data_IF_551421661390
#
_entry.id   IF_551421661390
#
_cell.length_a   1.000
_cell.length_b   1.000
_cell.length_c   1.000
_cell.angle_alpha   90.00
_cell.angle_beta   90.00
_cell.angle_gamma   90.00
#
_symmetry.space_group_name_H-M   'P 1'
#
loop_
_entity.id
_entity.type
_entity.pdbx_description
1 polymer ?
#
# COMPACT_ATOMS: atom_id res chain seq x y z
N UNK A 1 5.18 3.75 71.01
CA UNK A 1 4.22 3.02 70.03
C UNK A 1 2.88 4.01 70.23
N UNK A 2 2.69 4.60 68.85
CA UNK A 2 3.05 5.14 67.89
C UNK A 2 3.10 5.99 67.41
N UNK A 3 3.76 6.86 66.63
CA UNK A 3 3.59 7.85 66.11
C UNK A 3 3.07 7.73 64.22
N UNK A 4 2.03 7.34 64.31
CA UNK A 4 1.89 6.80 62.87
C UNK A 4 0.32 7.10 61.93
N UNK A 5 -0.59 7.74 62.63
CA UNK A 5 -1.18 8.39 61.89
C UNK A 5 -1.71 9.56 62.21
N UNK A 6 -0.81 10.25 61.78
CA UNK A 6 -0.91 12.19 61.37
C UNK A 6 -0.52 12.83 60.53
N UNK A 7 0.41 11.84 59.80
CA UNK A 7 1.38 12.35 58.51
C UNK A 7 0.73 12.40 56.96
N UNK A 8 -0.50 11.59 57.12
CA UNK A 8 -1.00 11.68 55.87
C UNK A 8 -2.46 12.45 55.19
N UNK A 9 -2.61 14.05 56.25
CA UNK A 9 -3.98 14.30 56.01
C UNK A 9 -3.22 15.94 55.81
N UNK A 10 -1.72 16.10 56.09
CA UNK A 10 -1.14 17.28 55.74
C UNK A 10 -0.45 17.40 54.44
N UNK A 11 -0.54 16.82 53.56
CA UNK A 11 0.39 16.38 52.06
C UNK A 11 -0.94 16.64 51.40
N UNK A 12 -2.18 16.90 51.42
CA UNK A 12 -3.07 17.08 50.79
C UNK A 12 -3.26 18.59 50.13
N UNK A 13 -3.07 19.79 51.06
CA UNK A 13 -3.37 20.92 51.29
C UNK A 13 -2.33 22.39 50.84
N UNK A 14 -1.22 21.76 50.11
CA UNK A 14 -0.09 23.02 50.01
C UNK A 14 0.47 22.74 48.60
N UNK A 15 -0.36 22.74 47.85
CA UNK A 15 0.72 22.62 46.12
C UNK A 15 -0.71 23.70 45.26
N UNK A 16 -0.60 24.87 46.13
CA UNK A 16 -1.59 25.95 45.59
C UNK A 16 -1.11 26.89 46.13
N UNK A 17 0.34 27.59 46.03
CA UNK A 17 0.64 29.30 45.86
C UNK A 17 1.62 29.18 45.13
N UNK A 18 2.03 30.11 43.99
CA UNK A 18 2.75 30.31 43.25
C UNK A 18 4.09 31.12 43.77
N UNK A 19 5.83 30.60 43.39
CA UNK A 19 6.45 32.38 44.08
C UNK A 19 6.24 32.83 42.23
N UNK A 20 6.26 34.07 42.64
CA UNK A 20 6.13 35.15 41.78
C UNK A 20 7.79 35.71 42.08
N UNK A 21 8.74 35.14 40.89
CA UNK A 21 10.28 35.68 40.63
C UNK A 21 10.84 35.18 39.66
N UNK A 22 10.71 35.28 37.74
CA UNK A 22 11.30 35.76 36.98
C UNK A 22 10.86 36.12 36.40
N UNK A 23 10.30 37.45 36.03
CA UNK A 23 10.64 38.58 34.32
C UNK A 23 12.28 38.21 34.17
N UNK A 24 12.58 37.11 33.54
CA UNK A 24 13.75 37.59 32.57
C UNK A 24 14.18 37.05 31.30
N UNK A 25 13.71 37.26 30.27
CA UNK A 25 14.42 37.27 29.13
C UNK A 25 13.85 36.58 27.85
N UNK A 26 12.40 36.34 27.45
CA UNK A 26 11.31 36.12 26.57
C UNK A 26 12.06 37.40 25.74
N UNK A 27 12.58 37.37 24.49
CA UNK A 27 13.03 37.84 23.74
C UNK A 27 12.53 38.55 22.92
N UNK A 28 11.73 39.66 23.11
CA UNK A 28 10.89 40.34 22.27
C UNK A 28 10.90 40.54 20.81
N UNK A 29 12.09 40.02 20.50
CA UNK A 29 13.00 40.31 19.08
C UNK A 29 12.65 39.00 18.59
N UNK A 30 12.26 37.62 18.98
CA UNK A 30 11.80 36.24 18.58
C UNK A 30 10.63 36.06 18.08
N UNK A 31 9.52 37.30 18.15
CA UNK A 31 7.84 37.55 17.25
C UNK A 31 7.78 37.47 15.44
N UNK A 32 8.94 36.83 15.11
CA UNK A 32 8.62 36.87 13.82
C UNK A 32 9.22 35.32 13.50
N UNK A 33 8.73 34.26 13.51
CA UNK A 33 9.16 32.66 13.11
C UNK A 33 7.66 33.30 12.24
N UNK A 34 7.71 33.91 11.14
CA UNK A 34 6.81 33.89 10.06
C UNK A 34 6.46 32.42 10.22
N UNK A 35 5.48 31.92 10.67
CA UNK A 35 5.23 30.65 10.39
C UNK A 35 4.94 30.24 9.22
N UNK A 36 5.70 29.68 8.84
CA UNK A 36 5.03 29.14 6.73
C UNK A 36 3.67 28.84 6.91
N UNK A 37 2.93 29.26 6.34
CA UNK A 37 1.65 28.14 6.44
C UNK A 37 1.78 26.97 5.13
N UNK A 38 2.79 26.98 4.40
CA UNK A 38 3.19 25.71 4.20
C UNK A 38 3.59 24.26 5.32
N UNK A 39 4.32 24.91 6.01
CA UNK A 39 4.75 24.12 7.44
C UNK A 39 3.32 23.29 7.98
N UNK A 40 2.57 24.09 8.25
CA UNK A 40 1.56 23.19 9.04
C UNK A 40 0.61 22.89 7.86
N UNK A 41 0.85 22.78 6.72
CA UNK A 41 -0.07 22.27 5.30
C UNK A 41 1.00 20.84 5.10
N UNK A 42 1.89 20.89 5.01
CA UNK A 42 2.74 19.72 5.40
C UNK A 42 2.97 18.81 5.85
N UNK A 43 2.84 19.58 7.21
CA UNK A 43 2.37 18.50 8.46
C UNK A 43 1.35 17.41 8.71
N UNK A 44 0.11 18.68 7.93
CA UNK A 44 -0.94 17.96 7.66
C UNK A 44 -1.13 16.80 6.51
N UNK A 45 -0.27 17.22 5.88
CA UNK A 45 -0.54 16.17 4.34
C UNK A 45 1.02 15.09 4.96
N UNK A 46 1.36 14.90 5.14
CA UNK A 46 2.83 14.01 6.42
C UNK A 46 1.97 13.28 7.20
N UNK A 47 0.74 13.49 7.99
CA UNK A 47 -0.22 12.86 9.18
C UNK A 47 -1.57 12.18 7.83
N UNK A 48 -1.89 12.50 6.78
CA UNK A 48 -2.91 12.49 5.77
C UNK A 48 -1.96 10.99 5.35
N UNK A 49 -0.85 10.67 4.95
CA UNK A 49 -0.43 9.91 4.14
C UNK A 49 -0.01 9.00 4.92
N UNK A 50 0.69 9.05 6.53
CA UNK A 50 0.95 7.95 7.50
C UNK A 50 -0.69 7.39 7.71
N UNK A 51 -1.93 7.93 7.44
CA UNK A 51 -3.06 7.44 7.68
C UNK A 51 -3.50 6.63 6.86
N UNK A 52 -2.65 6.25 5.21
CA UNK A 52 -3.48 5.54 4.59
C UNK A 52 -2.68 4.06 5.03
N UNK A 53 -4.21 2.75 5.03
CA UNK A 53 -3.58 1.88 4.96
C UNK A 53 -2.47 1.47 4.35
N UNK A 54 -1.07 0.73 5.04
CA UNK A 54 -0.30 0.01 4.09
C UNK A 54 -0.69 -1.34 4.61
N UNK A 55 -1.35 -2.00 3.64
CA UNK A 55 -0.87 -3.55 3.29
C UNK A 55 -0.21 -4.81 2.48
N UNK A 56 0.69 -5.12 2.87
CA UNK A 56 1.87 -6.00 2.21
C UNK A 56 1.35 -7.33 1.89
N UNK A 57 1.75 -8.21 1.22
CA UNK A 57 2.17 -9.46 1.05
C UNK A 57 1.87 -10.02 2.49
N UNK A 58 1.30 -10.82 3.28
CA UNK A 58 1.51 -11.38 4.78
C UNK A 58 2.19 -12.40 4.63
N UNK A 59 3.25 -12.75 5.45
CA UNK A 59 4.38 -13.73 4.98
C UNK A 59 3.92 -15.17 5.17
N UNK A 60 2.59 -15.27 6.28
CA UNK A 60 1.54 -16.61 6.53
C UNK A 60 1.04 -16.97 5.53
N UNK A 61 0.79 -16.35 4.44
CA UNK A 61 -0.48 -16.60 3.43
C UNK A 61 0.55 -17.09 2.22
N UNK A 62 0.39 -18.53 1.65
CA UNK A 62 0.82 -19.16 0.96
C UNK A 62 0.36 -18.35 -0.41
N UNK A 63 1.88 -17.95 -1.02
CA UNK A 63 2.13 -17.14 -2.34
C UNK A 63 3.44 -18.19 -3.42
N UNK A 64 2.78 -18.59 -4.35
CA UNK A 64 4.00 -18.58 -5.47
C UNK A 64 3.96 -17.32 -6.11
N UNK A 65 5.66 -17.29 -6.01
CA UNK A 65 6.31 -16.19 -6.13
C UNK A 65 6.83 -16.19 -7.87
N UNK A 66 6.88 -15.11 -8.75
CA UNK A 66 7.95 -14.76 -9.37
C UNK A 66 8.41 -13.38 -9.42
N UNK A 67 9.92 -13.46 -8.85
CA UNK A 67 10.97 -12.44 -8.78
C UNK A 67 11.54 -11.55 -10.46
N UNK A 68 10.44 -10.18 -10.57
CA UNK A 68 10.82 -9.88 -11.78
C UNK A 68 12.26 -8.86 -11.51
N UNK A 69 13.37 -9.00 -11.83
CA UNK A 69 14.85 -8.43 -11.59
C UNK A 69 14.97 -7.21 -13.09
N UNK A 70 14.88 -5.97 -13.25
CA UNK A 70 15.53 -5.28 -14.18
C UNK A 70 16.46 -4.51 -13.99
N UNK A 71 17.72 -5.23 -14.37
CA UNK A 71 19.21 -4.69 -14.23
C UNK A 71 20.30 -3.85 -15.45
N UNK A 72 20.55 -2.81 -14.76
CA UNK A 72 21.55 -2.39 -15.31
C UNK A 72 22.75 -2.06 -14.61
N UNK A 73 23.94 -3.04 -15.40
CA UNK A 73 25.25 -3.17 -14.70
C UNK A 73 26.09 -1.21 -14.87
N UNK A 74 25.70 -0.32 -14.08
CA UNK A 74 26.44 1.03 -14.48
C UNK A 74 28.30 0.55 -13.82
N UNK A 75 28.61 0.00 -13.20
CA UNK A 75 29.58 0.16 -12.10
C UNK A 75 30.77 -1.15 -12.74
N UNK A 76 30.61 -2.20 -13.98
CA UNK A 76 30.72 -3.25 -14.52
C UNK A 76 31.61 -3.88 -13.17
N UNK A 77 30.64 -4.09 -12.01
CA UNK A 77 31.46 -5.36 -11.19
C UNK A 77 30.37 -6.42 -11.31
N UNK A 78 31.20 -7.31 -11.64
CA UNK A 78 30.73 -8.86 -12.11
C UNK A 78 29.75 -9.75 -11.27
N UNK A 79 29.80 -9.27 -10.16
CA UNK A 79 28.78 -10.27 -9.38
C UNK A 79 27.51 -9.32 -8.99
N UNK A 80 26.66 -7.86 -9.54
CA UNK A 80 25.82 -6.90 -9.46
C UNK A 80 24.85 -8.13 -9.57
N UNK A 81 24.26 -8.64 -10.46
CA UNK A 81 23.49 -9.53 -10.61
C UNK A 81 22.92 -10.33 -9.33
N UNK A 82 24.15 -11.33 -9.22
CA UNK A 82 24.16 -12.52 -8.06
C UNK A 82 23.85 -11.76 -6.64
N UNK A 83 24.47 -10.65 -6.28
CA UNK A 83 24.01 -10.27 -5.41
C UNK A 83 22.67 -9.49 -5.00
N UNK A 84 21.78 -9.13 -5.62
CA UNK A 84 20.59 -8.52 -6.04
C UNK A 84 19.25 -10.09 -6.12
N UNK A 85 19.93 -11.54 -6.49
CA UNK A 85 19.36 -12.58 -6.57
C UNK A 85 19.25 -13.07 -4.82
N UNK A 86 20.85 -12.99 -4.54
CA UNK A 86 21.11 -13.28 -3.08
C UNK A 86 20.47 -12.62 -2.04
N UNK A 87 20.04 -11.24 -2.12
CA UNK A 87 19.16 -10.37 -1.06
C UNK A 87 17.78 -10.83 -1.46
N UNK A 88 17.28 -11.05 -2.56
CA UNK A 88 15.41 -11.77 -2.65
C UNK A 88 15.69 -13.02 -2.20
N UNK A 89 16.57 -13.60 -2.05
CA UNK A 89 16.84 -15.14 -1.49
C UNK A 89 16.58 -14.75 -0.03
N UNK A 90 17.25 -14.28 0.27
CA UNK A 90 16.91 -13.91 1.64
C UNK A 90 16.20 -13.18 2.62
N UNK A 91 15.52 -12.39 1.78
CA UNK A 91 13.99 -11.85 2.11
C UNK A 91 12.58 -12.79 2.01
N UNK A 92 12.78 -13.64 0.76
CA UNK A 92 11.92 -14.58 0.92
C UNK A 92 12.11 -15.80 1.99
N UNK A 93 13.88 -16.41 1.97
CA UNK A 93 13.43 -16.83 3.04
C UNK A 93 13.27 -16.92 4.53
N UNK A 94 12.84 -15.56 4.42
CA UNK A 94 11.73 -15.02 6.05
C UNK A 94 10.36 -15.17 5.43
N UNK A 95 9.93 -15.59 4.60
CA UNK A 95 8.29 -15.37 4.51
C UNK A 95 8.11 -17.87 4.29
N UNK A 96 8.24 -18.48 5.51
CA UNK A 96 8.02 -19.86 4.83
C UNK A 96 6.84 -20.32 4.12
N UNK A 97 5.93 -19.96 4.14
CA UNK A 97 4.80 -19.97 2.79
C UNK A 97 4.69 -19.89 1.61
N UNK A 98 6.01 -18.96 1.53
CA UNK A 98 6.54 -18.87 0.40
C UNK A 98 7.03 -19.67 -0.76
N UNK A 99 6.60 -19.87 -1.53
CA UNK A 99 7.50 -20.87 -2.99
C UNK A 99 7.65 -19.60 -4.20
N UNK A 100 9.28 -20.07 -3.80
CA UNK A 100 9.88 -19.42 -5.61
C UNK A 100 9.45 -20.08 -6.71
N UNK A 101 9.10 -19.43 -7.63
CA UNK A 101 8.63 -19.93 -8.82
C UNK A 101 9.95 -19.85 -10.03
N UNK A 102 10.24 -18.99 -10.52
CA UNK A 102 11.49 -18.37 -10.53
C UNK A 102 12.35 -16.55 -10.44
N UNK A 103 13.18 -16.69 -10.98
CA UNK A 103 13.83 -15.42 -11.59
C UNK A 103 13.25 -15.14 -12.72
N UNK A 104 12.81 -13.85 -13.27
CA UNK A 104 12.56 -13.35 -14.74
C UNK A 104 13.66 -12.28 -14.82
N UNK A 105 14.64 -11.81 -15.15
CA UNK A 105 15.80 -11.15 -15.47
C UNK A 105 15.85 -10.36 -16.59
N UNK A 106 15.53 -9.23 -16.60
CA UNK A 106 15.61 -8.59 -18.08
C UNK A 106 17.21 -7.38 -17.69
N UNK A 107 17.95 -7.41 -18.86
CA UNK A 107 18.55 -6.61 -19.29
C UNK A 107 18.64 -4.87 -19.82
N UNK A 108 18.70 -3.90 -19.21
CA UNK A 108 18.18 -2.50 -19.50
C UNK A 108 18.31 -1.29 -19.39
N UNK A 109 19.02 -0.49 -19.83
CA UNK A 109 19.06 0.78 -19.01
C UNK A 109 17.70 1.70 -19.38
N UNK A 110 17.34 1.59 -20.45
CA UNK A 110 15.81 2.91 -20.31
C UNK A 110 14.58 2.31 -19.89
N UNK A 111 13.81 3.37 -19.79
CA UNK A 111 12.80 3.04 -19.31
C UNK A 111 12.00 1.97 -20.42
N UNK A 112 11.37 1.58 -19.89
CA UNK A 112 10.93 -0.20 -20.14
C UNK A 112 9.77 0.16 -20.76
N UNK A 113 9.32 -0.13 -21.95
CA UNK A 113 7.67 -0.76 -22.36
C UNK A 113 7.86 -2.33 -22.72
N UNK A 114 6.26 -2.57 -21.75
CA UNK A 114 6.49 -4.39 -21.17
C UNK A 114 6.91 -5.18 -22.67
N UNK A 115 6.21 -4.48 -23.84
CA UNK A 115 6.17 -5.28 -25.12
C UNK A 115 7.54 -5.65 -25.55
N UNK A 116 8.97 -4.91 -25.07
CA UNK A 116 10.20 -5.35 -25.14
C UNK A 116 11.22 -6.39 -24.13
N UNK A 117 10.30 -6.40 -23.46
CA UNK A 117 10.60 -7.11 -22.16
C UNK A 117 10.56 -8.81 -22.21
N UNK A 118 11.66 -8.94 -22.70
CA UNK A 118 10.71 -10.68 -22.63
C UNK A 118 10.95 -11.54 -21.46
N UNK A 119 11.22 -11.57 -20.32
CA UNK A 119 11.47 -11.65 -18.81
C UNK A 119 10.00 -11.54 -18.44
N UNK A 120 9.57 -10.47 -18.96
CA UNK A 120 8.22 -9.92 -18.40
C UNK A 120 7.19 -10.62 -19.13
N UNK A 121 7.63 -10.55 -19.91
CA UNK A 121 6.59 -11.48 -20.68
C UNK A 121 6.08 -13.15 -20.32
N UNK A 122 7.42 -13.74 -20.71
CA UNK A 122 7.17 -15.30 -20.03
C UNK A 122 6.84 -15.13 -18.95
N UNK A 123 6.99 -14.19 -17.47
CA UNK A 123 6.03 -13.79 -16.18
C UNK A 123 4.41 -13.69 -16.27
N UNK A 124 4.31 -13.00 -17.07
CA UNK A 124 3.38 -12.84 -17.61
C UNK A 124 2.46 -14.64 -18.24
N UNK A 125 3.03 -14.69 -18.58
CA UNK A 125 2.24 -16.36 -19.22
C UNK A 125 2.33 -16.80 -17.92
N UNK A 126 3.44 -17.05 -16.96
CA UNK A 126 3.35 -18.34 -15.78
C UNK A 126 2.50 -17.58 -14.56
N UNK A 127 1.67 -16.62 -15.32
CA UNK A 127 1.01 -16.01 -13.96
C UNK A 127 -0.17 -16.65 -14.93
N UNK A 128 -0.76 -16.29 -16.37
CA UNK A 128 -2.11 -16.38 -17.07
C UNK A 128 -2.36 -18.15 -16.55
N UNK A 129 -1.20 -18.95 -16.39
CA UNK A 129 -1.00 -20.33 -16.22
C UNK A 129 -1.37 -20.77 -14.85
N UNK A 130 -1.46 -19.79 -14.29
CA UNK A 130 -1.84 -19.74 -12.71
C UNK A 130 -0.25 -20.68 -11.80
N UNK A 131 1.03 -20.49 -12.43
CA UNK A 131 2.17 -20.57 -11.71
C UNK A 131 2.59 -19.62 -10.83
N UNK A 132 2.32 -18.73 -10.97
CA UNK A 132 2.53 -17.39 -10.23
C UNK A 132 1.57 -16.70 -9.49
N UNK A 133 0.97 -16.43 -7.94
CA UNK A 133 0.32 -15.78 -7.85
C UNK A 133 0.61 -14.44 -7.28
N UNK A 134 1.96 -14.22 -7.44
CA UNK A 134 2.52 -12.85 -6.64
C UNK A 134 3.72 -12.70 -7.59
N UNK A 135 3.80 -11.44 -7.61
CA UNK A 135 5.16 -10.96 -8.70
C UNK A 135 5.67 -10.00 -7.64
N UNK A 136 7.04 -9.84 -7.60
CA UNK A 136 7.83 -8.98 -6.62
C UNK A 136 8.40 -8.63 -7.57
N UNK A 137 8.99 -7.40 -7.39
CA UNK A 137 9.61 -6.35 -7.88
C UNK A 137 10.55 -5.05 -7.51
N UNK A 138 11.72 -4.71 -7.42
CA UNK A 138 12.16 -3.41 -6.86
C UNK A 138 11.38 -2.28 -6.76
N UNK A 139 11.30 -1.91 -7.70
CA UNK A 139 10.02 -0.57 -8.42
C UNK A 139 9.35 -0.72 -9.20
N UNK A 140 8.39 0.24 -9.51
CA UNK A 140 7.34 0.24 -10.60
C UNK A 140 8.41 0.58 -11.75
N UNK A 141 9.31 1.75 -11.67
CA UNK A 141 9.95 1.91 -12.97
C UNK A 141 10.90 0.77 -13.88
N UNK A 142 10.73 -0.56 -13.10
CA UNK A 142 11.51 -1.68 -13.67
C UNK A 142 10.78 -2.16 -14.25
N UNK A 143 9.57 -1.87 -14.29
CA UNK A 143 8.46 -2.59 -15.05
C UNK A 143 8.14 -1.96 -16.19
N UNK A 144 7.57 -0.96 -16.16
CA UNK A 144 7.38 0.04 -17.46
C UNK A 144 7.56 1.61 -17.00
N UNK A 145 7.69 2.24 -17.93
CA UNK A 145 7.53 3.75 -17.68
C UNK A 145 6.09 4.45 -17.90
N UNK A 146 5.39 4.34 -18.73
CA UNK A 146 3.80 4.14 -18.32
C UNK A 146 3.26 3.83 -17.18
N UNK A 147 2.79 4.71 -16.84
CA UNK A 147 1.73 4.51 -15.95
C UNK A 147 0.52 3.73 -16.36
N UNK A 148 0.35 3.90 -17.64
CA UNK A 148 -1.27 3.74 -18.46
C UNK A 148 -1.24 2.04 -18.70
N UNK A 149 0.11 1.81 -18.77
CA UNK A 149 0.38 0.22 -19.25
C UNK A 149 0.58 -0.65 -17.76
N UNK A 150 0.91 0.26 -16.37
CA UNK A 150 1.13 -0.85 -15.64
C UNK A 150 0.12 -0.69 -14.77
N UNK A 151 -1.34 0.62 -14.67
CA UNK A 151 -2.46 0.32 -14.57
C UNK A 151 -3.33 -0.34 -14.83
N UNK A 152 -3.22 -0.71 -16.56
CA UNK A 152 -4.35 -1.69 -17.16
C UNK A 152 -3.46 -2.80 -16.91
N UNK A 153 -2.26 -3.54 -16.67
CA UNK A 153 -2.22 -4.73 -15.89
C UNK A 153 -2.35 -5.25 -14.65
N UNK A 154 -1.86 -3.94 -13.87
CA UNK A 154 -1.97 -4.52 -12.70
C UNK A 154 -3.75 -5.16 -12.24
N UNK A 155 -4.64 -4.20 -12.94
CA UNK A 155 -6.00 -4.65 -12.91
C UNK A 155 -6.16 -5.99 -13.92
N UNK A 156 -5.87 -6.08 -14.78
CA UNK A 156 -5.81 -7.29 -15.69
C UNK A 156 -5.58 -8.42 -14.97
N UNK A 157 -4.33 -8.53 -13.99
CA UNK A 157 -3.56 -9.42 -13.22
C UNK A 157 -4.70 -9.80 -11.93
N UNK A 158 -5.09 -9.00 -11.75
CA UNK A 158 -6.12 -8.67 -10.65
C UNK A 158 -7.41 -9.45 -10.66
N UNK A 159 -7.47 -8.93 -11.46
CA UNK A 159 -8.72 -9.42 -12.38
C UNK A 159 -9.29 -10.66 -12.68
N UNK A 160 -8.28 -11.76 -12.65
CA UNK A 160 -8.00 -13.31 -12.92
C UNK A 160 -8.81 -13.85 -12.11
N UNK A 161 -9.47 -14.93 -12.65
CA UNK A 161 -10.17 -16.22 -11.84
C UNK A 161 -9.49 -16.17 -10.28
N UNK A 162 -7.90 -16.43 -10.52
CA UNK A 162 -6.94 -16.37 -9.33
C UNK A 162 -6.29 -15.32 -9.54
N UNK A 163 -7.05 -14.37 -8.60
CA UNK A 163 -6.10 -13.10 -8.58
C UNK A 163 -4.44 -12.73 -8.20
N UNK A 164 -3.30 -12.04 -9.37
CA UNK A 164 -2.38 -12.31 -8.93
C UNK A 164 -1.74 -10.63 -8.71
N UNK A 165 -1.30 -10.90 -7.96
CA UNK A 165 -1.01 -9.63 -6.97
C UNK A 165 0.21 -9.43 -7.56
N UNK A 166 0.85 -7.76 -7.54
CA UNK A 166 2.52 -7.07 -7.72
C UNK A 166 2.25 -6.59 -6.42
N UNK A 167 3.70 -7.01 -5.82
CA UNK A 167 4.26 -6.01 -4.78
C UNK A 167 5.15 -5.04 -5.53
N UNK A 168 5.51 -3.84 -4.82
CA UNK A 168 6.66 -2.84 -5.47
C UNK A 168 7.03 -2.45 -3.78
N UNK A 169 8.43 -3.02 -4.16
CA UNK A 169 9.20 -2.90 -2.52
C UNK A 169 9.53 -1.62 -2.27
N UNK A 170 10.04 -0.97 -3.18
CA UNK A 170 10.33 0.77 -3.10
C UNK A 170 9.27 1.48 -2.67
N UNK A 171 8.02 1.38 -3.21
CA UNK A 171 6.84 1.97 -3.30
C UNK A 171 6.09 1.66 -1.66
N UNK A 172 6.31 0.63 -1.68
CA UNK A 172 5.66 -0.37 -0.75
C UNK A 172 3.95 -0.53 -0.77
N UNK A 173 3.92 -0.72 -2.50
CA UNK A 173 2.65 -0.87 -3.04
C UNK A 173 2.27 -2.54 -3.34
N UNK A 174 1.18 -2.83 -2.54
CA UNK A 174 0.64 -3.91 -3.02
C UNK A 174 -0.68 -4.10 -3.91
N UNK A 175 -0.42 -4.36 -4.83
CA UNK A 175 -1.61 -4.57 -6.03
C UNK A 175 -3.42 -5.01 -5.47
N UNK A 176 -2.69 -5.87 -4.62
CA UNK A 176 -4.59 -6.81 -3.85
C UNK A 176 -4.79 -6.22 -2.95
N UNK A 177 -4.02 -5.03 -2.40
CA UNK A 177 -4.84 -4.71 -0.67
C UNK A 177 -6.20 -4.02 -1.00
N UNK A 178 -6.54 -4.76 0.31
CA UNK A 178 -8.17 -4.33 0.07
C UNK A 178 -8.71 -3.26 0.01
N UNK A 179 -7.98 -2.40 -0.27
CA UNK A 179 -8.51 -0.91 -0.11
C UNK A 179 -8.49 -0.54 -1.86
N UNK A 180 -7.60 -0.76 -2.63
CA UNK A 180 -7.25 -1.17 -3.96
C UNK A 180 -8.93 -1.98 -4.74
N UNK A 181 -9.29 -3.33 -3.86
CA UNK A 181 -10.32 -4.14 -4.53
C UNK A 181 -11.34 -3.54 -5.19
N UNK A 182 -12.47 -2.43 -4.52
CA UNK A 182 -12.97 -2.00 -5.20
C UNK A 182 -12.69 -0.80 -6.69
N UNK A 183 -11.40 -0.19 -6.43
CA UNK A 183 -11.08 0.39 -7.46
C UNK A 183 -10.40 -0.78 -8.48
N UNK A 184 -10.39 -1.72 -8.74
CA UNK A 184 -9.52 -2.54 -9.76
C UNK A 184 -11.30 -3.05 -10.53
N UNK A 185 -12.16 -3.19 -9.94
CA UNK A 185 -13.60 -3.07 -11.14
C UNK A 185 -14.24 -1.83 -11.20
N UNK A 186 -13.42 -0.32 -10.97
CA UNK A 186 -13.75 0.85 -11.82
C UNK A 186 -13.72 0.97 -13.08
N UNK A 187 -14.68 1.05 -13.97
CA UNK A 187 -15.05 1.13 -15.32
C UNK A 187 -13.90 2.50 -15.81
N UNK A 188 -13.89 3.47 -15.34
CA UNK A 188 -13.02 4.45 -15.52
C UNK A 188 -11.89 4.50 -16.80
N UNK A 189 -11.21 3.78 -15.91
CA UNK A 189 -10.00 3.74 -16.54
C UNK A 189 -9.98 2.79 -18.20
N UNK A 190 -11.18 2.37 -18.33
CA UNK A 190 -11.06 1.67 -20.12
C UNK A 190 -11.22 2.59 -20.80
N UNK A 191 -11.08 2.58 -22.19
CA UNK A 191 -10.94 3.40 -23.20
C UNK A 191 -12.39 3.85 -23.34
N UNK A 192 -12.85 4.59 -24.29
CA UNK A 192 -13.90 5.14 -24.33
C UNK A 192 -14.57 3.81 -25.23
N UNK A 193 -15.75 3.28 -24.93
CA UNK A 193 -16.46 2.23 -25.68
C UNK A 193 -16.47 0.56 -25.20
N UNK A 194 -15.30 0.96 -24.35
CA UNK A 194 -15.03 -0.81 -23.71
C UNK A 194 -16.13 -1.17 -22.64
N UNK A 195 -16.58 -2.48 -23.00
CA UNK A 195 -17.49 -2.98 -21.75
C UNK A 195 -16.90 -3.89 -21.14
N UNK A 196 -17.10 -4.60 -19.99
CA UNK A 196 -17.03 -5.73 -19.68
C UNK A 196 -17.51 -7.00 -19.86
N UNK A 197 -17.06 -8.11 -19.99
CA UNK A 197 -17.76 -9.30 -20.48
C UNK A 197 -18.69 -9.43 -19.41
N UNK A 198 -19.71 -9.75 -19.94
CA UNK A 198 -20.70 -10.51 -18.68
C UNK A 198 -20.23 -11.67 -17.78
N UNK A 199 -21.08 -11.45 -16.28
CA UNK A 199 -20.29 -12.63 -15.37
C UNK A 199 -21.12 -13.66 -16.14
N UNK A 200 -19.67 -14.85 -16.57
CA UNK A 200 -20.67 -16.48 -17.09
C UNK A 200 -21.52 -17.23 -15.56
N UNK A 201 -22.33 -17.91 -15.79
CA UNK A 201 -23.26 -18.39 -15.37
C UNK A 201 -22.14 -19.50 -14.21
N UNK A 202 -21.17 -19.82 -14.48
CA UNK A 202 -20.42 -20.49 -13.81
C UNK A 202 -19.53 -19.83 -12.40
N UNK A 203 -19.28 -18.33 -12.56
CA UNK A 203 -18.56 -17.33 -11.64
C UNK A 203 -19.60 -17.03 -10.60
N UNK A 204 -20.68 -17.64 -10.64
CA UNK A 204 -22.04 -17.27 -9.56
C UNK A 204 -21.18 -17.57 -8.00
N UNK A 205 -20.60 -19.28 -7.71
CA UNK A 205 -20.76 -19.84 -6.11
C UNK A 205 -19.59 -18.68 -5.38
N UNK A 206 -18.77 -18.10 -6.07
CA UNK A 206 -17.82 -17.75 -5.78
C UNK A 206 -17.97 -16.04 -4.83
N UNK A 207 -19.10 -15.62 -5.49
CA UNK A 207 -19.52 -13.95 -4.64
C UNK A 207 -20.31 -14.34 -3.95
N UNK A 208 -21.00 -15.59 -2.90
CA UNK A 208 -21.55 -15.62 -1.92
C UNK A 208 -21.12 -15.41 -0.90
N UNK A 209 -19.78 -15.67 -0.78
CA UNK A 209 -18.48 -15.67 0.49
C UNK A 209 -18.16 -14.53 0.93
N UNK A 210 -18.15 -13.24 -0.07
CA UNK A 210 -17.47 -11.78 0.68
C UNK A 210 -18.51 -11.30 1.39
N UNK A 211 -17.86 -10.66 2.65
CA UNK A 211 -18.93 -10.22 4.02
C UNK A 211 -19.27 -8.67 2.52
N UNK A 212 -20.59 -8.45 2.58
CA UNK A 212 -21.05 -7.28 2.05
C UNK A 212 -20.42 -6.12 2.69
N UNK A 213 -19.75 -5.22 2.04
CA UNK A 213 -19.21 -4.10 2.76
C UNK A 213 -20.40 -3.02 3.71
N UNK A 214 -20.26 -3.07 4.64
CA UNK A 214 -21.34 -2.04 5.34
C UNK A 214 -21.55 -0.71 5.32
N UNK A 215 -20.29 -0.15 4.14
CA UNK A 215 -20.72 1.15 3.82
C UNK A 215 -22.07 1.40 2.76
N UNK A 216 -22.34 0.22 1.76
CA UNK A 216 -23.34 0.54 1.29
C UNK A 216 -24.73 0.26 1.85
N UNK A 217 -24.59 -0.40 2.62
CA UNK A 217 -26.50 -0.51 3.76
C UNK A 217 -26.83 0.49 4.21
N UNK A 218 -25.54 1.81 4.69
CA UNK A 218 -25.52 3.07 5.27
C UNK A 218 -25.57 4.14 4.15
N UNK A 219 -25.68 3.43 2.95
CA UNK A 219 -25.26 5.18 1.98
C UNK A 219 -27.21 4.90 1.26
N UNK A 220 -27.48 3.74 1.27
CA UNK A 220 -28.93 3.18 0.72
C UNK A 220 -30.16 3.32 1.56
N UNK A 221 -29.79 3.25 2.91
CA UNK A 221 -30.21 3.71 4.31
C UNK A 221 -30.24 5.28 4.22
N UNK A 222 -29.32 5.81 4.19
CA UNK A 222 -29.31 7.86 4.26
C UNK A 222 -30.19 8.14 2.81
N UNK A 223 -30.12 7.25 1.83
CA UNK A 223 -31.07 7.45 0.30
C UNK A 223 -32.28 7.85 0.78
N UNK A 224 -32.72 6.77 1.39
CA UNK A 224 -33.83 6.40 1.61
C UNK A 224 -34.57 7.11 2.88
N UNK A 225 -33.90 7.95 3.44
CA UNK A 225 -34.15 8.76 4.97
C UNK A 225 -34.95 10.26 4.14
N UNK A 226 -33.72 10.82 3.01
CA UNK A 226 -33.89 11.92 2.33
C UNK A 226 -34.89 11.69 1.14
N UNK A 227 -35.32 10.59 0.71
CA UNK A 227 -36.69 10.82 0.55
C UNK A 227 -37.39 11.02 0.68
N UNK A 228 -38.06 10.22 2.42
CA UNK A 228 -38.89 10.24 3.12
C UNK A 228 -39.11 12.14 3.88
N UNK A 229 -38.26 12.84 4.06
CA UNK A 229 -38.32 13.74 4.58
C UNK A 229 -38.39 14.99 3.40
N UNK A 230 -38.91 14.37 2.26
CA UNK A 230 -38.49 15.48 1.22
C UNK A 230 -40.18 15.31 0.42
N UNK A 231 -41.39 14.50 1.64
CA UNK A 231 -42.49 14.26 1.39
C UNK A 231 -43.62 14.81 2.28
N UNK A 232 -42.84 15.24 3.34
CA UNK A 232 -43.30 15.35 4.89
C UNK A 232 -43.44 17.47 4.54
#
# INVERSE_FOLDING_TARGET
>A
MDQATNMETQLAELILQEPALAQSGSNVLRRHIKENPKKASLARHRLWLDSIPHEYPMPYTPYRIGVYIRYFNQTRHENYLEKHIYQYMDDIALCPQWTLVDFYVDRGMTAPHMEYSKEWCRLLEDCFTGKVNLIVTQKVSNVSSDWKEMSFMARMLAAQEHPVGIYFISEDIFTLASYYQPDLRDMGLLPEGWQTLPVDELDEPMLSTLPKPAMQEQAEQLSLVEETDAME
#
